data_IF_560954675456
#
_entry.id   IF_560954675456
#
_cell.length_a   1.000
_cell.length_b   1.000
_cell.length_c   1.000
_cell.angle_alpha   90.00
_cell.angle_beta   90.00
_cell.angle_gamma   90.00
#
_symmetry.space_group_name_H-M   'P 1'
#
loop_
_entity.id
_entity.type
_entity.pdbx_description
1 polymer ?
#
# COMPACT_ATOMS: atom_id res chain seq x y z
N UNK A 1 4.50 -13.19 -4.73
CA UNK A 1 3.57 -12.41 -5.54
C UNK A 1 3.99 -11.64 -6.50
N UNK A 2 3.91 -11.92 -7.80
CA UNK A 2 4.07 -10.58 -9.06
C UNK A 2 3.12 -10.19 -8.80
N UNK A 3 2.99 -9.04 -10.04
CA UNK A 3 1.96 -8.01 -10.49
C UNK A 3 1.47 -9.09 -11.67
N UNK A 4 1.78 -9.77 -12.04
CA UNK A 4 1.92 -10.74 -13.26
C UNK A 4 0.30 -11.99 -12.31
N UNK A 5 0.56 -12.60 -11.43
CA UNK A 5 0.61 -13.14 -10.59
C UNK A 5 -0.82 -13.06 -9.80
N UNK A 6 -0.50 -11.53 -9.18
CA UNK A 6 -2.08 -10.42 -9.18
C UNK A 6 -3.25 -10.56 -10.02
N UNK A 7 -2.71 -10.21 -11.13
CA UNK A 7 -3.86 -9.81 -11.97
C UNK A 7 -4.18 -11.74 -12.41
N UNK A 8 -3.82 -12.56 -12.43
CA UNK A 8 -4.36 -14.06 -12.78
C UNK A 8 -5.27 -14.07 -12.13
N UNK A 9 -4.67 -14.20 -10.38
CA UNK A 9 -5.59 -14.61 -9.27
C UNK A 9 -6.72 -13.56 -9.31
N UNK A 10 -6.55 -12.30 -9.98
CA UNK A 10 -8.33 -11.75 -9.54
C UNK A 10 -8.73 -11.87 -10.52
N UNK A 11 -8.21 -12.47 -11.91
CA UNK A 11 -9.42 -13.20 -13.06
C UNK A 11 -9.74 -14.30 -12.65
N UNK A 12 -9.27 -15.39 -11.54
CA UNK A 12 -10.03 -16.15 -10.69
C UNK A 12 -10.87 -15.78 -10.54
N UNK A 13 -10.20 -14.95 -9.54
CA UNK A 13 -11.42 -15.03 -8.24
C UNK A 13 -12.95 -14.01 -8.62
N UNK A 14 -13.24 -13.68 -9.79
CA UNK A 14 -14.04 -12.61 -10.80
C UNK A 14 -14.99 -14.21 -11.55
N UNK A 15 -13.93 -14.65 -11.49
CA UNK A 15 -14.72 -16.08 -12.54
C UNK A 15 -15.44 -17.22 -11.30
N UNK A 16 -14.79 -17.23 -10.60
CA UNK A 16 -15.36 -17.90 -9.59
C UNK A 16 -16.29 -17.34 -8.60
N UNK A 17 -16.87 -16.14 -8.82
CA UNK A 17 -17.41 -15.27 -7.91
C UNK A 17 -18.72 -14.85 -8.82
N UNK A 18 -18.68 -15.10 -10.04
CA UNK A 18 -19.67 -14.56 -11.13
C UNK A 18 -19.36 -13.45 -11.52
N UNK A 19 -18.52 -12.64 -11.23
CA UNK A 19 -18.10 -11.28 -11.79
C UNK A 19 -17.76 -11.26 -12.69
N UNK A 20 -17.32 -9.82 -13.88
CA UNK A 20 -17.08 -9.59 -14.65
C UNK A 20 -16.22 -10.38 -15.58
N UNK A 21 -16.13 -10.87 -16.91
CA UNK A 21 -14.98 -11.36 -17.12
C UNK A 21 -14.10 -10.13 -18.08
N UNK A 22 -13.11 -10.03 -17.34
CA UNK A 22 -11.65 -9.55 -18.19
C UNK A 22 -10.84 -9.68 -18.54
N UNK A 23 -10.38 -9.37 -19.59
CA UNK A 23 -9.36 -9.24 -20.55
C UNK A 23 -7.63 -9.29 -19.38
N UNK A 24 -6.52 -10.21 -19.63
CA UNK A 24 -5.51 -9.73 -18.79
C UNK A 24 -5.17 -8.17 -19.15
N UNK A 25 -5.14 -7.57 -19.73
CA UNK A 25 -4.76 -6.14 -20.25
C UNK A 25 -5.59 -5.65 -19.22
N UNK A 26 -6.93 -5.86 -19.66
CA UNK A 26 -7.91 -4.35 -18.49
C UNK A 26 -8.04 -4.91 -17.19
N UNK A 27 -7.42 -6.19 -17.04
CA UNK A 27 -7.59 -6.58 -15.46
C UNK A 27 -6.23 -5.63 -15.11
N UNK A 28 -5.35 -5.41 -15.52
CA UNK A 28 -3.98 -4.47 -15.53
C UNK A 28 -4.25 -3.55 -15.24
N UNK A 29 -5.03 -2.54 -16.08
CA UNK A 29 -5.51 -1.20 -16.07
C UNK A 29 -5.96 -1.27 -14.67
N UNK A 30 -7.03 -2.04 -14.11
CA UNK A 30 -7.82 -2.06 -13.14
C UNK A 30 -7.27 -1.64 -12.11
N UNK A 31 -5.78 -2.67 -11.91
CA UNK A 31 -5.16 -2.96 -10.85
C UNK A 31 -4.45 -1.51 -10.83
N UNK A 32 -4.00 -1.22 -11.93
CA UNK A 32 -2.62 0.19 -12.07
C UNK A 32 -3.59 1.31 -11.73
N UNK A 33 -5.20 1.44 -11.81
CA UNK A 33 -5.76 2.36 -11.43
C UNK A 33 -6.21 2.78 -9.68
N UNK A 34 -6.19 1.29 -9.62
CA UNK A 34 -7.17 1.30 -8.19
C UNK A 34 -5.54 1.65 -7.04
N UNK A 35 -4.28 1.41 -7.29
CA UNK A 35 -3.05 1.67 -6.60
C UNK A 35 -2.77 3.03 -6.93
N UNK A 36 -2.67 3.44 -8.41
CA UNK A 36 -2.85 5.32 -8.41
C UNK A 36 -3.93 6.05 -7.75
N UNK A 37 -5.07 5.54 -7.52
CA UNK A 37 -6.08 6.09 -6.60
C UNK A 37 -5.92 6.27 -5.17
N UNK A 38 -4.86 5.08 -4.76
CA UNK A 38 -4.78 4.60 -3.45
C UNK A 38 -3.66 6.10 -3.12
N UNK A 39 -2.52 6.24 -3.99
CA UNK A 39 -1.62 7.06 -4.00
C UNK A 39 -2.32 8.70 -3.88
N UNK A 40 -3.11 8.48 -4.87
CA UNK A 40 -3.54 9.57 -4.89
C UNK A 40 -4.12 10.83 -3.32
N UNK A 41 -5.33 9.51 -2.80
CA UNK A 41 -5.66 9.80 -1.33
C UNK A 41 -4.53 9.60 -0.36
N UNK A 42 -3.32 9.12 -0.37
CA UNK A 42 -2.61 9.28 0.37
C UNK A 42 -1.72 10.78 0.26
N UNK A 43 -1.65 11.50 -0.69
CA UNK A 43 -0.96 12.65 -0.88
C UNK A 43 -1.94 13.41 -0.63
N UNK A 44 -3.21 13.79 -0.70
CA UNK A 44 -4.38 14.67 -0.61
C UNK A 44 -4.66 14.93 0.75
N UNK A 45 -5.05 13.24 1.40
CA UNK A 45 -5.93 13.29 2.73
C UNK A 45 -4.88 12.48 3.77
N UNK A 46 -3.82 11.88 3.33
CA UNK A 46 -2.89 11.46 4.14
C UNK A 46 -3.11 9.75 4.79
N UNK A 47 -4.52 9.41 3.98
CA UNK A 47 -4.86 8.17 4.73
C UNK A 47 -5.79 7.71 3.49
N UNK A 48 -6.13 6.54 3.62
CA UNK A 48 -6.87 5.12 3.15
C UNK A 48 -6.69 4.41 3.77
N UNK A 49 -8.19 3.91 4.19
CA UNK A 49 -9.14 2.81 4.92
C UNK A 49 -9.38 1.34 3.70
N UNK A 50 -9.21 0.68 3.54
CA UNK A 50 -10.18 -0.29 3.08
C UNK A 50 -10.79 -1.84 4.03
N UNK A 51 -11.96 -1.55 3.72
CA UNK A 51 -12.31 -2.71 4.80
C UNK A 51 -12.40 -3.79 4.65
N UNK A 52 -11.97 -4.50 5.64
CA UNK A 52 -11.47 -5.60 6.50
C UNK A 52 -10.04 -6.16 5.72
N UNK A 53 -9.58 -5.15 5.34
CA UNK A 53 -8.22 -5.33 4.67
C UNK A 53 -6.73 -4.65 5.92
N UNK A 54 -7.79 -2.71 5.73
CA UNK A 54 -6.27 -2.39 6.60
C UNK A 54 -6.33 -0.80 6.22
N UNK A 55 -5.96 -0.02 7.25
CA UNK A 55 -5.34 1.39 6.78
C UNK A 55 -3.86 1.42 6.20
N UNK A 56 -3.97 3.00 5.67
CA UNK A 56 -2.60 3.07 5.02
C UNK A 56 -2.59 4.58 5.56
N UNK A 57 -1.63 5.52 5.95
CA UNK A 57 -1.14 6.78 6.39
C UNK A 57 0.20 7.01 6.16
N UNK A 58 0.14 8.50 5.99
CA UNK A 58 1.28 9.18 5.62
C UNK A 58 1.94 9.64 7.03
N UNK A 59 3.12 9.15 7.60
CA UNK A 59 4.15 9.46 8.71
C UNK A 59 4.98 10.04 8.04
N UNK A 60 4.96 11.45 9.38
CA UNK A 60 5.99 12.92 8.54
C UNK A 60 6.69 12.68 9.71
N UNK A 61 8.22 12.16 9.59
CA UNK A 61 9.15 12.48 10.75
C UNK A 61 10.07 13.87 10.28
N UNK A 62 9.65 15.10 11.03
CA UNK A 62 10.03 16.35 11.12
C UNK A 62 11.86 16.17 11.10
N UNK A 63 12.75 17.04 10.66
CA UNK A 63 13.81 17.39 10.50
C UNK A 63 14.19 17.55 11.69
N UNK A 64 15.50 17.22 11.95
CA UNK A 64 15.83 17.14 13.67
C UNK A 64 17.58 16.60 13.45
N UNK A 65 18.37 17.61 14.81
CA UNK A 65 19.94 16.79 14.27
C UNK A 65 19.87 15.32 15.29
N UNK A 66 21.34 15.32 14.30
CA UNK A 66 21.24 13.73 14.91
C UNK A 66 22.79 13.74 14.19
N UNK A 67 23.68 12.71 14.29
CA UNK A 67 24.89 12.21 14.66
C UNK A 67 25.25 10.96 13.02
N UNK A 68 26.26 11.08 12.73
CA UNK A 68 26.80 10.67 12.38
C UNK A 68 27.48 9.34 12.29
N UNK A 69 26.99 7.63 12.93
CA UNK A 69 27.64 6.89 13.47
C UNK A 69 28.75 6.53 13.35
N UNK A 70 29.37 6.85 12.26
CA UNK A 70 31.11 6.76 11.52
C UNK A 70 32.20 8.10 12.01
N UNK A 71 31.31 8.85 11.98
CA UNK A 71 32.00 10.17 12.54
C UNK A 71 32.03 10.83 13.94
N UNK A 72 31.22 10.88 13.93
CA UNK A 72 30.44 11.30 15.51
C UNK A 72 30.29 12.58 15.37
N UNK A 73 30.29 13.07 13.93
CA UNK A 73 29.96 14.48 13.21
C UNK A 73 28.40 14.90 13.25
N UNK A 74 28.19 16.03 13.75
CA UNK A 74 26.54 16.63 13.83
C UNK A 74 26.24 16.74 12.53
N UNK A 75 25.38 16.15 12.24
CA UNK A 75 24.36 16.17 11.42
C UNK A 75 22.71 16.77 11.06
N UNK A 76 21.84 17.25 10.36
CA UNK A 76 21.12 17.30 10.06
C UNK A 76 20.11 15.87 9.63
N UNK A 77 19.33 15.06 10.32
CA UNK A 77 18.21 14.50 9.65
C UNK A 77 17.52 15.13 8.40
N UNK A 78 17.22 14.87 7.48
CA UNK A 78 15.89 15.98 6.87
C UNK A 78 14.72 15.48 7.05
N UNK A 79 13.60 16.20 7.18
CA UNK A 79 12.65 15.25 6.94
C UNK A 79 11.87 14.57 6.21
N UNK A 80 11.09 13.59 6.37
CA UNK A 80 10.71 12.62 5.31
C UNK A 80 9.19 11.74 5.78
N UNK A 81 8.73 11.57 4.48
CA UNK A 81 7.55 11.33 4.70
C UNK A 81 7.49 9.50 4.35
N UNK A 82 7.12 8.89 5.07
CA UNK A 82 6.59 7.16 4.71
C UNK A 82 5.04 7.10 4.93
N UNK A 83 4.80 5.89 4.00
CA UNK A 83 3.70 5.23 4.21
C UNK A 83 3.66 4.01 5.25
N UNK A 84 2.75 3.46 6.53
CA UNK A 84 2.77 2.88 7.76
C UNK A 84 1.50 2.37 7.17
N UNK A 85 1.31 0.88 7.17
CA UNK A 85 -0.12 0.38 6.84
C UNK A 85 -0.23 -0.47 8.65
N UNK A 86 -1.76 -0.56 8.25
CA UNK A 86 -1.94 -1.28 9.76
C UNK A 86 -3.09 -2.24 9.61
N UNK A 87 -2.98 -3.24 9.60
CA UNK A 87 -3.74 -4.54 9.17
C UNK A 87 -4.79 -4.40 9.82
N UNK A 88 -6.13 -4.86 9.48
CA UNK A 88 -7.94 -4.67 9.80
C UNK A 88 -7.64 -6.07 10.99
N UNK A 89 -8.63 -6.20 11.34
CA UNK A 89 -8.79 -7.23 12.11
C UNK A 89 -9.14 -8.80 11.58
N UNK A 90 -9.55 -8.42 10.42
CA UNK A 90 -10.12 -9.59 9.26
C UNK A 90 -9.02 -10.10 8.71
N UNK A 91 -7.82 -9.05 8.06
CA UNK A 91 -6.98 -9.74 7.36
C UNK A 91 -5.74 -10.30 8.63
N UNK A 92 -5.67 -10.00 9.69
CA UNK A 92 -4.89 -10.46 10.98
C UNK A 92 -5.53 -12.11 11.18
N UNK A 93 -6.84 -12.18 11.39
CA UNK A 93 -7.63 -13.23 11.59
C UNK A 93 -7.52 -14.60 10.68
N UNK A 94 -7.36 -14.10 9.34
CA UNK A 94 -6.97 -14.85 8.28
C UNK A 94 -5.81 -15.46 8.04
N UNK A 95 -4.23 -14.34 8.42
CA UNK A 95 -3.56 -15.00 8.69
C UNK A 95 -3.00 -15.88 9.52
N UNK A 96 -3.70 -15.82 10.58
CA UNK A 96 -3.55 -16.67 12.27
C UNK A 96 -4.62 -18.05 11.40
N UNK A 97 -5.34 -18.29 10.52
CA UNK A 97 -6.54 -19.20 10.66
C UNK A 97 -5.48 -20.38 9.84
#
# INVERSE_FOLDING_TARGET
MTRKELIETIRRQLDESGGPELSVGATGKVVDAVFAAVAESLRREGRYVHPNFGSFSVHVTQARPGRNPKTGEAIEIPRSETVRFKPARELKAALEA
#
